data_IF_162163480485
#
_entry.id   IF_162163480485
#
_cell.length_a   1.000
_cell.length_b   1.000
_cell.length_c   1.000
_cell.angle_alpha   90.00
_cell.angle_beta   90.00
_cell.angle_gamma   90.00
#
_symmetry.space_group_name_H-M   'P 1'
#
loop_
_entity.id
_entity.type
_entity.pdbx_description
1 polymer ?
#
# COMPACT_ATOMS: atom_id res chain seq x y z
N UNK A 1 5.49 23.32 -2.97
CA UNK A 1 5.37 22.47 -1.90
C UNK A 1 4.26 21.38 -2.85
N UNK A 2 3.43 22.01 -3.64
CA UNK A 2 2.78 20.58 -4.79
C UNK A 2 4.05 19.48 -4.92
N UNK A 3 5.42 19.81 -5.77
CA UNK A 3 5.77 18.51 -6.48
C UNK A 3 6.82 17.68 -4.91
N UNK A 4 6.80 18.40 -3.73
CA UNK A 4 6.78 17.37 -2.69
C UNK A 4 5.72 16.96 -2.11
N UNK A 5 4.70 17.29 -2.04
CA UNK A 5 3.18 16.38 -2.00
C UNK A 5 3.51 15.45 -2.79
N UNK A 6 3.60 15.39 -4.20
CA UNK A 6 3.52 14.49 -5.14
C UNK A 6 4.60 13.88 -4.90
N UNK A 7 6.01 14.13 -4.38
CA UNK A 7 7.12 12.95 -4.77
C UNK A 7 6.67 12.29 -3.11
N UNK A 8 6.44 12.58 -1.88
CA UNK A 8 5.52 11.64 -1.15
C UNK A 8 4.78 10.82 -1.12
N UNK A 9 3.63 11.32 -1.86
CA UNK A 9 2.83 10.26 -2.22
C UNK A 9 3.36 8.95 -3.09
N UNK A 10 4.20 9.28 -4.42
CA UNK A 10 5.11 8.32 -4.90
C UNK A 10 5.35 7.50 -4.34
N UNK A 11 6.33 7.61 -3.25
CA UNK A 11 7.28 7.16 -2.29
C UNK A 11 6.63 6.23 -1.21
N UNK A 12 5.02 6.62 -0.81
CA UNK A 12 4.47 5.95 0.52
C UNK A 12 3.88 4.49 -0.33
N UNK A 13 3.39 5.17 -2.33
CA UNK A 13 2.40 3.94 -2.68
C UNK A 13 3.62 2.77 -3.11
N UNK A 14 4.77 3.42 -3.26
CA UNK A 14 6.05 2.61 -3.60
C UNK A 14 6.35 1.45 -2.59
N UNK A 15 6.64 1.89 -1.47
CA UNK A 15 6.57 1.36 -0.16
C UNK A 15 5.64 0.16 0.16
N UNK A 16 3.85 0.77 0.19
CA UNK A 16 3.02 0.02 -0.20
C UNK A 16 2.84 -1.50 -0.98
N UNK A 17 2.68 -0.74 -1.88
CA UNK A 17 2.96 -1.78 -3.11
C UNK A 17 4.01 -2.77 -3.32
N UNK A 18 5.40 -2.33 -2.64
CA UNK A 18 6.40 -3.61 -1.99
C UNK A 18 6.17 -4.42 -1.09
N UNK A 19 5.33 -3.87 0.30
CA UNK A 19 5.06 -4.64 1.21
C UNK A 19 3.64 -5.65 0.98
N UNK A 20 2.95 -4.97 0.11
CA UNK A 20 1.60 -5.80 -0.24
C UNK A 20 2.44 -6.93 -1.25
N UNK A 21 2.86 -6.46 -2.36
CA UNK A 21 3.46 -7.53 -2.68
C UNK A 21 4.29 -8.85 -2.31
N UNK A 22 4.93 -8.34 -1.17
CA UNK A 22 6.25 -9.67 -0.03
C UNK A 22 5.06 -10.20 0.65
N UNK A 23 3.91 -9.70 1.00
CA UNK A 23 2.72 -10.50 2.03
C UNK A 23 2.38 -11.66 0.63
N UNK A 24 1.89 -11.40 -0.55
CA UNK A 24 1.35 -12.04 -1.26
C UNK A 24 2.41 -13.25 -1.40
N UNK A 25 4.04 -12.71 -1.68
CA UNK A 25 4.83 -13.75 -1.77
C UNK A 25 5.03 -14.72 -0.51
N UNK A 26 4.74 -14.35 0.65
CA UNK A 26 4.84 -15.32 1.68
C UNK A 26 3.45 -15.92 1.49
N UNK A 27 4.18 -17.30 2.80
CA UNK A 27 2.67 -18.38 2.86
C UNK A 27 1.33 -17.60 3.11
N UNK A 28 1.48 -16.87 4.05
CA UNK A 28 0.81 -16.10 4.98
C UNK A 28 0.21 -15.75 4.41
N UNK A 29 -0.37 -14.76 3.19
CA UNK A 29 -1.91 -14.73 2.26
C UNK A 29 -2.54 -15.65 2.50
N UNK A 30 -2.20 -17.02 2.05
CA UNK A 30 -2.77 -18.10 1.71
C UNK A 30 -3.17 -18.78 3.13
N UNK A 31 -2.52 -18.51 3.94
CA UNK A 31 -3.04 -18.92 4.95
C UNK A 31 -3.97 -18.52 5.57
N UNK A 32 -4.21 -17.02 5.49
CA UNK A 32 -5.16 -16.35 5.72
C UNK A 32 -6.44 -16.23 5.14
N UNK A 33 -6.39 -16.67 3.35
CA UNK A 33 -7.63 -16.84 2.95
C UNK A 33 -7.68 -15.15 2.16
N UNK A 34 -6.68 -14.16 1.99
CA UNK A 34 -6.95 -13.12 1.82
C UNK A 34 -5.75 -12.48 0.75
N UNK A 35 -5.65 -13.74 0.10
CA UNK A 35 -5.07 -13.44 -1.60
C UNK A 35 -5.51 -12.72 -2.41
N UNK A 36 -6.62 -12.49 -2.42
CA UNK A 36 -7.76 -11.48 -3.51
C UNK A 36 -7.75 -10.36 -3.48
N UNK A 37 -7.83 -10.14 -1.81
CA UNK A 37 -8.19 -8.68 -0.90
C UNK A 37 -6.51 -8.16 -1.64
N UNK A 38 -5.49 -8.50 -1.04
CA UNK A 38 -4.20 -8.20 -1.52
C UNK A 38 -4.09 -7.74 -2.63
N UNK A 39 -4.16 -9.03 -3.68
CA UNK A 39 -3.97 -8.60 -5.24
C UNK A 39 -4.70 -7.32 -5.45
N UNK A 40 -6.04 -7.41 -5.35
CA UNK A 40 -7.07 -6.12 -5.59
C UNK A 40 -6.11 -4.90 -5.44
N UNK A 41 -5.47 -4.65 -3.57
CA UNK A 41 -5.63 -3.37 -3.26
C UNK A 41 -4.22 -3.30 -3.89
N UNK A 42 -3.67 -4.18 -4.10
CA UNK A 42 -2.29 -3.46 -5.40
C UNK A 42 -2.37 -3.51 -6.53
N UNK A 43 -3.43 -3.56 -7.28
CA UNK A 43 -3.44 -3.25 -8.27
C UNK A 43 -4.31 -1.99 -8.61
N UNK A 44 -5.30 -1.48 -7.63
CA UNK A 44 -5.66 -0.15 -7.10
C UNK A 44 -4.51 1.07 -6.51
N UNK A 45 -3.76 0.55 -6.05
CA UNK A 45 -2.60 1.40 -5.61
C UNK A 45 -1.78 1.58 -6.78
N UNK A 46 -1.19 0.44 -7.73
CA UNK A 46 -0.68 1.04 -9.18
C UNK A 46 -1.35 1.52 -9.96
N UNK A 47 -2.84 1.31 -10.42
CA UNK A 47 -3.46 2.49 -10.53
C UNK A 47 -3.62 4.06 -10.38
N UNK A 48 -3.15 4.32 -8.88
CA UNK A 48 -2.94 5.24 -8.74
C UNK A 48 -1.78 6.14 -8.66
N UNK A 49 -0.34 5.08 -8.86
CA UNK A 49 0.94 5.53 -8.98
C UNK A 49 0.85 6.30 -10.66
N UNK A 50 -0.25 5.08 -11.31
CA UNK A 50 -0.22 5.81 -13.00
C UNK A 50 -0.35 6.91 -13.33
N UNK A 51 -1.25 7.35 -12.18
CA UNK A 51 -2.43 8.81 -12.13
C UNK A 51 -0.89 9.75 -12.02
N UNK A 52 -0.82 9.82 -10.29
CA UNK A 52 0.73 10.83 -10.26
C UNK A 52 1.57 11.05 -11.37
N UNK A 53 1.75 10.25 -11.77
CA UNK A 53 2.65 9.67 -13.01
C UNK A 53 2.45 10.55 -14.08
N UNK A 54 0.89 10.81 -14.57
CA UNK A 54 0.46 11.55 -15.47
C UNK A 54 0.64 12.83 -14.98
N UNK A 55 0.01 13.31 -13.70
CA UNK A 55 -0.35 14.42 -13.20
C UNK A 55 1.32 15.50 -13.01
N UNK A 56 1.91 14.57 -12.39
CA UNK A 56 2.89 15.25 -12.48
C UNK A 56 4.11 15.27 -14.13
N UNK A 57 3.76 15.01 -14.97
CA UNK A 57 4.54 15.03 -16.25
C UNK A 57 3.80 16.20 -17.30
N UNK A 58 2.60 15.59 -16.84
CA UNK A 58 1.48 17.13 -17.68
C UNK A 58 1.79 18.21 -16.90
N UNK A 59 2.13 18.40 -15.26
CA UNK A 59 1.93 19.77 -14.54
C UNK A 59 0.71 20.18 -14.56
N UNK A 60 -0.32 18.59 -14.28
CA UNK A 60 -1.61 19.27 -14.16
C UNK A 60 -1.88 19.84 -12.98
N UNK A 61 -2.43 21.30 -12.66
CA UNK A 61 -2.73 22.12 -11.55
C UNK A 61 -4.54 22.46 -10.97
N UNK A 62 -4.76 21.24 -11.78
CA UNK A 62 -6.25 21.80 -11.75
C UNK A 62 -6.70 21.10 -9.73
N UNK A 63 -7.70 21.94 -9.11
CA UNK A 63 -8.25 21.81 -7.86
C UNK A 63 -8.34 20.35 -7.99
N UNK A 64 -9.28 19.90 -8.53
CA UNK A 64 -9.56 18.12 -8.51
C UNK A 64 -8.02 17.22 -8.39
N UNK A 65 -7.01 17.43 -9.30
CA UNK A 65 -5.98 16.73 -9.35
C UNK A 65 -5.18 17.01 -7.61
N UNK A 66 -5.12 18.60 -7.13
CA UNK A 66 -4.28 19.07 -5.91
C UNK A 66 -5.16 17.44 -4.64
N UNK A 67 -6.54 18.04 -5.22
CA UNK A 67 -7.55 16.58 -4.34
C UNK A 67 -6.89 15.31 -4.19
N UNK A 68 -6.77 15.39 -5.56
CA UNK A 68 -6.36 13.52 -5.89
C UNK A 68 -4.87 12.94 -4.99
N UNK A 69 -4.12 14.29 -5.63
CA UNK A 69 -2.64 14.11 -4.56
C UNK A 69 -2.97 13.56 -3.26
N UNK A 70 -3.62 14.47 -2.60
CA UNK A 70 -3.73 14.68 -1.04
C UNK A 70 -4.34 13.27 -0.87
N UNK A 71 -5.98 12.89 -1.04
CA UNK A 71 -6.65 11.74 -0.85
C UNK A 71 -5.14 10.33 -1.22
N UNK A 72 -4.67 10.09 -2.36
CA UNK A 72 -3.95 9.30 -2.55
C UNK A 72 -2.67 8.96 -1.73
N UNK A 73 -2.41 9.79 -0.91
CA UNK A 73 -0.90 10.16 0.04
C UNK A 73 -2.02 9.48 1.32
N UNK A 74 -2.81 10.18 1.88
CA UNK A 74 -3.76 9.46 2.83
C UNK A 74 -4.03 8.46 2.38
N UNK A 75 -4.54 7.88 2.12
CA UNK A 75 -5.04 6.26 1.74
C UNK A 75 -3.43 5.38 1.56
N UNK A 76 -2.61 5.77 0.82
CA UNK A 76 -1.19 5.36 1.02
C UNK A 76 -0.79 5.16 2.91
N UNK A 77 -0.95 5.81 3.31
CA UNK A 77 -0.37 5.96 4.85
C UNK A 77 -1.45 5.02 5.75
N UNK A 78 -2.72 4.81 5.59
CA UNK A 78 -3.97 3.83 5.63
C UNK A 78 -3.45 2.98 5.67
N UNK A 79 -3.07 2.49 4.51
CA UNK A 79 -3.31 1.31 3.40
C UNK A 79 -1.44 0.36 4.33
N UNK A 80 -0.55 1.22 4.35
CA UNK A 80 0.70 0.70 4.74
C UNK A 80 0.70 0.63 6.81
N UNK A 81 -0.06 1.59 7.16
CA UNK A 81 -0.43 1.23 8.67
C UNK A 81 -1.04 0.09 8.81
N UNK A 82 -2.56 0.03 8.23
CA UNK A 82 -2.96 -1.81 8.02
C UNK A 82 -2.32 -2.68 7.64
N UNK A 83 -1.04 -2.67 6.72
CA UNK A 83 -0.15 -3.73 6.30
C UNK A 83 0.48 -3.94 7.45
N UNK A 84 1.23 -3.15 7.63
CA UNK A 84 2.11 -2.98 9.50
C UNK A 84 1.69 -3.76 10.49
N UNK A 85 0.61 -3.28 10.70
CA UNK A 85 -0.32 -4.19 11.93
C UNK A 85 -0.34 -5.49 11.41
N UNK A 86 -0.94 -6.20 10.22
CA UNK A 86 -1.70 -7.01 9.91
C UNK A 86 -0.08 -7.80 10.17
N UNK A 87 1.04 -7.43 9.85
CA UNK A 87 2.82 -7.98 9.40
C UNK A 87 3.13 -8.37 10.87
N UNK A 88 2.64 -7.74 12.06
CA UNK A 88 3.28 -7.86 14.07
C UNK A 88 1.90 -8.79 13.84
N UNK A 89 0.87 -8.75 13.65
CA UNK A 89 -0.31 -9.82 14.20
C UNK A 89 0.52 -11.21 13.62
N UNK A 90 0.44 -11.49 12.36
CA UNK A 90 1.26 -12.73 11.08
C UNK A 90 2.07 -13.09 12.13
N UNK A 91 3.31 -12.33 12.59
CA UNK A 91 4.38 -12.51 13.21
C UNK A 91 4.45 -13.57 14.50
N UNK A 92 3.64 -12.69 15.26
CA UNK A 92 2.87 -13.14 16.80
C UNK A 92 2.02 -14.41 16.49
N UNK A 93 1.23 -14.65 15.82
CA UNK A 93 0.41 -15.94 14.97
C UNK A 93 1.86 -16.92 14.45
N UNK A 94 2.46 -16.87 13.59
CA UNK A 94 3.90 -17.45 13.09
C UNK A 94 4.72 -18.03 14.78
N UNK A 95 5.26 -17.00 15.30
CA UNK A 95 5.85 -17.41 16.68
C UNK A 95 4.83 -18.39 17.53
N UNK A 96 3.61 -18.34 17.95
CA UNK A 96 2.69 -18.95 17.91
C UNK A 96 2.42 -20.85 17.78
N UNK A 97 2.54 -20.78 16.37
CA UNK A 97 2.62 -21.89 15.53
C UNK A 97 3.85 -22.45 15.96
N UNK A 98 5.20 -22.15 15.70
CA UNK A 98 5.91 -22.59 15.83
C UNK A 98 6.73 -22.99 17.40
N UNK A 99 6.42 -22.03 18.49
CA UNK A 99 6.33 -22.42 19.49
C UNK A 99 5.23 -23.73 20.58
N UNK A 100 4.48 -24.17 19.05
CA UNK A 100 3.55 -25.51 19.49
C UNK A 100 2.35 -25.24 20.47
N UNK A 101 2.15 -24.19 20.43
CA UNK A 101 0.26 -23.58 21.01
C UNK A 101 -0.76 -24.47 20.50
N UNK A 102 -0.88 -25.26 20.77
CA UNK A 102 -2.45 -26.09 20.42
C UNK A 102 -3.49 -24.81 21.08
#
# INVERSE_FOLDING_TARGET
>A
MEKVAISVAKSSLNSVVHVASKFLAEEIGLLLGVQEELFFIKEELEMMQAFLRIASAENVKTETVITLIKQVRELAFDVEDCLREASVYLMKKKDAYLLGAQ
#
